data_IF_306008923502
#
_entry.id   IF_306008923502
#
_cell.length_a   1.000
_cell.length_b   1.000
_cell.length_c   1.000
_cell.angle_alpha   90.00
_cell.angle_beta   90.00
_cell.angle_gamma   90.00
#
_symmetry.space_group_name_H-M   'P 1'
#
loop_
_entity.id
_entity.type
_entity.pdbx_description
1 polymer ?
#
# COMPACT_ATOMS: atom_id res chain seq x y z
N UNK A 1 3.22 5.36 12.49
CA UNK A 1 3.19 5.63 10.83
C UNK A 1 4.32 4.57 10.38
N UNK A 2 4.33 4.38 8.87
CA UNK A 2 5.20 3.46 7.95
C UNK A 2 6.74 4.27 8.76
N UNK A 3 7.23 5.47 8.33
CA UNK A 3 7.77 6.20 8.78
C UNK A 3 8.43 5.90 10.32
N UNK A 4 7.82 5.75 11.17
CA UNK A 4 8.29 5.47 12.70
C UNK A 4 8.49 3.98 12.82
N UNK A 5 7.71 3.04 11.75
CA UNK A 5 8.08 1.44 11.86
C UNK A 5 9.24 1.09 11.16
N UNK A 6 9.78 1.93 10.48
CA UNK A 6 11.04 2.03 9.64
C UNK A 6 11.93 2.22 10.50
N UNK A 7 12.00 3.08 11.55
CA UNK A 7 12.80 3.57 12.28
C UNK A 7 13.44 2.75 13.55
N UNK A 8 11.84 2.00 14.23
CA UNK A 8 12.21 1.30 15.13
C UNK A 8 12.63 -0.12 14.80
N UNK A 9 12.72 -0.41 13.43
CA UNK A 9 12.76 -1.73 13.45
C UNK A 9 14.15 -1.76 12.26
N UNK A 10 14.90 -0.67 12.54
CA UNK A 10 15.67 -0.54 11.30
C UNK A 10 16.98 -1.70 11.29
N UNK A 11 17.31 -1.85 12.29
CA UNK A 11 18.86 -3.08 12.63
C UNK A 11 18.28 -4.45 12.34
N UNK A 12 16.75 -4.53 12.31
CA UNK A 12 16.33 -6.32 12.27
C UNK A 12 16.00 -6.05 10.55
N UNK A 13 15.51 -5.10 9.61
CA UNK A 13 15.13 -4.65 8.56
C UNK A 13 16.53 -5.25 7.77
N UNK A 14 17.72 -4.19 8.39
CA UNK A 14 18.92 -4.25 7.52
C UNK A 14 19.40 -5.82 7.76
N UNK A 15 19.60 -6.26 8.84
CA UNK A 15 19.88 -8.04 9.28
C UNK A 15 18.91 -8.68 8.72
N UNK A 16 18.06 -8.84 7.85
CA UNK A 16 16.69 -9.24 6.96
C UNK A 16 17.50 -8.97 5.41
N UNK A 17 17.65 -7.88 4.90
CA UNK A 17 17.81 -7.61 3.58
C UNK A 17 19.35 -7.64 3.28
N UNK A 18 20.30 -7.73 4.15
CA UNK A 18 21.67 -7.77 4.07
C UNK A 18 22.61 -6.27 3.55
N UNK A 19 21.24 -5.19 4.08
CA UNK A 19 21.95 -3.95 3.55
C UNK A 19 20.89 -2.58 4.49
N UNK A 20 21.41 -1.62 4.87
CA UNK A 20 20.68 -1.11 5.68
C UNK A 20 19.93 0.14 4.64
N UNK A 21 18.21 -0.14 5.50
CA UNK A 21 17.44 1.21 4.93
C UNK A 21 18.02 2.36 5.21
N UNK A 22 17.08 3.19 4.59
CA UNK A 22 17.93 5.01 5.06
C UNK A 22 16.61 5.85 4.49
N UNK A 23 15.84 5.99 5.60
CA UNK A 23 14.64 7.10 4.98
C UNK A 23 15.81 8.55 4.42
N UNK A 24 15.36 8.49 2.86
CA UNK A 24 15.52 10.06 2.52
C UNK A 24 15.05 10.87 2.33
N UNK A 25 13.59 10.74 2.11
CA UNK A 25 12.59 11.49 2.28
C UNK A 25 10.95 11.31 2.48
N UNK A 26 9.95 12.35 2.94
CA UNK A 26 9.10 11.75 3.14
C UNK A 26 8.15 13.48 2.68
N UNK A 27 7.20 12.86 1.61
CA UNK A 27 6.49 13.84 0.66
C UNK A 27 5.10 13.91 1.25
N UNK A 28 5.08 15.24 1.46
CA UNK A 28 3.62 15.54 2.61
C UNK A 28 3.02 16.83 1.54
N UNK A 29 1.47 16.66 1.79
CA UNK A 29 0.71 17.87 0.84
C UNK A 29 0.94 19.75 1.86
N UNK A 30 1.59 19.80 3.29
CA UNK A 30 1.71 20.85 4.10
C UNK A 30 3.14 20.38 5.13
N UNK A 31 4.19 21.65 5.09
CA UNK A 31 5.13 21.17 6.18
C UNK A 31 4.48 21.86 7.87
N UNK A 32 3.79 22.87 7.29
CA UNK A 32 3.49 23.29 8.71
C UNK A 32 2.70 22.84 9.50
N UNK A 33 1.97 21.15 9.33
CA UNK A 33 1.71 20.34 10.14
C UNK A 33 2.32 19.85 11.23
N UNK A 34 2.23 19.72 12.32
CA UNK A 34 2.89 19.55 13.78
C UNK A 34 2.70 17.49 13.16
N UNK A 35 4.15 16.94 13.25
CA UNK A 35 4.13 15.75 13.30
C UNK A 35 5.54 15.35 14.02
N UNK A 36 5.21 15.75 15.75
CA UNK A 36 6.13 15.34 16.32
C UNK A 36 6.14 13.69 16.73
N UNK A 37 5.42 13.67 16.63
CA UNK A 37 5.13 11.89 16.87
C UNK A 37 5.61 10.85 15.52
N UNK A 38 6.78 11.60 14.85
CA UNK A 38 7.32 10.66 13.87
C UNK A 38 8.50 11.20 14.07
N UNK A 39 9.31 9.97 14.83
CA UNK A 39 11.00 10.13 15.23
C UNK A 39 11.67 9.94 14.23
N UNK A 40 11.49 11.40 13.12
CA UNK A 40 12.76 11.49 12.13
C UNK A 40 13.20 13.36 12.10
N UNK A 41 14.13 13.35 11.82
CA UNK A 41 14.54 14.12 11.34
C UNK A 41 13.13 15.67 10.23
N UNK A 42 13.12 17.06 10.92
CA UNK A 42 12.11 17.44 10.20
C UNK A 42 12.64 18.17 8.77
N UNK A 43 13.74 17.81 8.61
CA UNK A 43 14.60 17.99 7.37
C UNK A 43 14.42 17.28 6.29
N UNK A 44 13.33 15.98 6.55
CA UNK A 44 12.97 14.95 5.60
C UNK A 44 11.97 15.24 4.62
N UNK A 45 10.94 16.06 5.53
CA UNK A 45 10.02 16.22 5.20
C UNK A 45 10.03 17.42 3.83
N UNK A 46 9.08 16.74 2.52
CA UNK A 46 9.27 17.78 1.71
C UNK A 46 7.52 17.63 1.47
N UNK A 47 7.26 18.95 0.31
CA UNK A 47 6.29 19.26 -0.71
C UNK A 47 6.49 19.12 -1.74
N UNK A 48 8.01 18.55 -2.33
CA UNK A 48 8.40 17.91 -3.56
C UNK A 48 8.49 16.77 -3.47
N UNK A 49 7.40 16.34 -4.01
CA UNK A 49 7.25 14.39 -4.40
C UNK A 49 7.44 14.19 -5.67
N UNK A 50 8.08 15.01 -7.00
CA UNK A 50 8.50 14.63 -8.07
C UNK A 50 10.00 14.87 -7.64
N UNK A 51 10.62 15.68 -6.97
CA UNK A 51 12.21 15.03 -6.56
C UNK A 51 12.48 13.67 -5.51
N UNK A 52 11.67 13.86 -5.04
CA UNK A 52 11.55 12.97 -3.97
C UNK A 52 11.78 11.39 -4.63
N UNK A 53 10.62 11.16 -5.62
CA UNK A 53 10.46 9.55 -6.50
C UNK A 53 11.35 9.34 -7.17
N UNK A 54 11.95 10.69 -7.92
CA UNK A 54 13.40 10.54 -8.90
C UNK A 54 14.10 9.91 -8.45
N UNK A 55 14.66 10.38 -7.23
CA UNK A 55 16.04 10.01 -6.29
C UNK A 55 16.28 8.56 -5.51
N UNK A 56 15.21 8.35 -5.68
CA UNK A 56 14.70 7.16 -4.46
C UNK A 56 15.27 5.35 -4.78
N UNK A 57 15.78 4.58 -4.61
CA UNK A 57 15.98 3.11 -4.61
C UNK A 57 14.03 2.61 -4.41
N UNK A 58 13.25 2.80 -3.72
CA UNK A 58 12.24 2.63 -3.32
C UNK A 58 11.43 3.36 -2.66
N UNK A 59 10.02 3.37 -3.07
CA UNK A 59 9.15 4.51 -2.64
C UNK A 59 7.65 3.60 -1.95
N UNK A 60 7.30 4.39 -1.31
CA UNK A 60 6.46 3.47 -0.37
C UNK A 60 5.29 4.43 -0.19
N UNK A 61 3.97 4.56 -1.64
CA UNK A 61 3.34 4.64 -1.91
C UNK A 61 1.73 4.73 -0.72
N UNK A 62 1.45 6.04 -0.25
CA UNK A 62 0.11 5.61 1.10
C UNK A 62 -0.60 6.83 1.02
N UNK A 63 -1.12 7.57 -0.18
CA UNK A 63 -0.94 8.76 -0.79
C UNK A 63 -2.75 8.28 -0.78
N UNK A 64 -3.22 6.99 -1.42
CA UNK A 64 -4.70 6.88 -1.60
C UNK A 64 -5.01 8.25 -2.83
N UNK A 65 -6.53 7.33 -3.68
CA UNK A 65 -6.88 8.00 -4.73
C UNK A 65 -5.87 7.36 -5.58
N UNK A 66 -6.45 8.19 -6.94
CA UNK A 66 -5.63 7.81 -8.17
C UNK A 66 -4.90 8.64 -8.65
N UNK A 67 -5.41 10.44 -8.84
CA UNK A 67 -4.24 10.72 -8.57
C UNK A 67 -3.49 12.15 -7.75
N UNK A 68 -2.35 12.12 -7.35
CA UNK A 68 -1.39 11.97 -7.53
C UNK A 68 -0.38 10.86 -7.91
N UNK A 69 -1.11 9.84 -6.96
CA UNK A 69 -0.44 8.48 -7.05
C UNK A 69 0.03 8.04 -8.38
N UNK A 70 -0.86 7.91 -8.96
CA UNK A 70 -0.61 7.39 -10.14
C UNK A 70 0.62 7.51 -10.85
N UNK A 71 0.69 8.82 -11.33
CA UNK A 71 1.50 9.55 -11.64
C UNK A 71 2.91 9.53 -11.36
N UNK A 72 3.34 9.56 -9.78
CA UNK A 72 4.00 9.22 -9.32
C UNK A 72 4.90 8.56 -8.62
N UNK A 73 3.89 7.31 -9.06
CA UNK A 73 4.43 5.61 -9.04
C UNK A 73 4.95 5.25 -10.29
N UNK A 74 4.30 6.12 -11.78
CA UNK A 74 5.05 5.49 -13.03
C UNK A 74 6.48 6.62 -13.23
N UNK A 75 6.26 7.74 -12.62
CA UNK A 75 7.52 8.29 -12.54
C UNK A 75 8.56 7.96 -11.60
N UNK A 76 8.30 7.27 -10.50
CA UNK A 76 9.57 6.29 -9.58
C UNK A 76 10.07 5.00 -10.58
N UNK A 77 8.91 4.43 -10.84
CA UNK A 77 9.46 3.11 -11.81
C UNK A 77 10.56 3.54 -13.03
N UNK A 78 9.76 4.48 -13.41
CA UNK A 78 10.42 5.52 -14.82
C UNK A 78 12.10 5.71 -14.38
N UNK A 79 12.72 5.54 -13.14
CA UNK A 79 13.64 6.23 -12.56
C UNK A 79 14.21 5.18 -11.68
N UNK A 80 14.22 3.56 -12.17
CA UNK A 80 14.53 2.61 -11.58
C UNK A 80 14.29 2.35 -10.37
N UNK A 81 13.46 2.80 -9.23
CA UNK A 81 12.96 2.76 -8.30
C UNK A 81 11.57 1.54 -8.08
N UNK A 82 11.89 0.42 -7.09
CA UNK A 82 10.50 -0.13 -7.00
C UNK A 82 9.52 0.77 -5.76
N UNK A 83 8.89 -0.02 -6.36
CA UNK A 83 7.60 0.63 -5.77
C UNK A 83 6.65 -0.35 -4.14
N UNK A 84 6.08 0.21 -3.30
CA UNK A 84 5.50 -0.45 -2.37
C UNK A 84 3.97 0.40 -2.27
N UNK A 85 2.79 -0.19 -2.72
CA UNK A 85 1.61 0.97 -2.72
C UNK A 85 0.83 0.07 -1.86
N UNK A 86 0.36 0.71 -0.56
CA UNK A 86 -1.00 0.71 0.01
C UNK A 86 -2.37 0.39 -0.66
N UNK A 87 -2.29 1.34 -1.72
CA UNK A 87 -3.62 1.99 -3.07
C UNK A 87 -4.32 1.44 -3.49
N UNK A 88 -5.29 0.39 -3.02
CA UNK A 88 -6.22 -0.03 -3.84
C UNK A 88 -7.27 0.35 -4.52
N UNK A 89 -7.61 1.47 -4.33
CA UNK A 89 -8.05 2.28 -5.78
C UNK A 89 -7.38 2.39 -6.83
N UNK A 90 -6.06 2.78 -6.57
CA UNK A 90 -5.62 2.77 -7.55
C UNK A 90 -4.99 1.42 -8.38
N UNK A 91 -5.05 0.61 -7.62
CA UNK A 91 -4.75 -1.11 -8.16
C UNK A 91 -5.82 -1.50 -8.95
N UNK A 92 -7.25 -1.56 -8.11
CA UNK A 92 -8.50 -1.59 -9.01
C UNK A 92 -8.60 -0.88 -10.20
N UNK A 93 -8.39 0.96 -10.24
CA UNK A 93 -8.59 0.98 -11.63
C UNK A 93 -7.31 0.67 -12.61
N UNK A 94 -5.84 0.61 -12.15
CA UNK A 94 -4.90 0.86 -13.77
C UNK A 94 -4.07 -0.20 -12.92
N UNK A 95 -4.16 -1.04 -12.29
CA UNK A 95 -2.97 -2.40 -11.81
C UNK A 95 -2.64 -2.48 -13.01
N UNK A 96 -3.13 -3.19 -14.17
CA UNK A 96 -2.58 -3.49 -15.06
C UNK A 96 -1.45 -2.91 -15.93
N UNK A 97 -1.60 -1.62 -15.82
CA UNK A 97 -0.71 -0.48 -16.58
C UNK A 97 0.58 -0.09 -15.28
N UNK A 98 0.18 -0.53 -14.29
CA UNK A 98 1.25 -0.20 -13.17
C UNK A 98 2.52 -1.29 -13.29
N UNK A 99 1.29 -2.44 -13.65
CA UNK A 99 2.47 -3.77 -13.93
C UNK A 99 3.12 -3.69 -15.30
N UNK A 100 2.78 -3.45 -16.20
CA UNK A 100 3.39 -3.51 -17.27
C UNK A 100 4.62 -2.24 -17.50
N UNK A 101 4.37 -1.29 -16.05
CA UNK A 101 5.57 -0.19 -16.58
C UNK A 101 6.51 -0.89 -15.38
N UNK A 102 6.29 -1.54 -14.32
CA UNK A 102 7.04 -2.14 -13.13
C UNK A 102 8.02 -3.48 -14.50
N UNK A 103 7.35 -4.08 -14.99
CA UNK A 103 8.24 -5.11 -16.36
C UNK A 103 8.48 -4.08 -17.13
N UNK A 104 8.46 -3.11 -17.45
CA UNK A 104 9.21 -2.51 -18.82
C UNK A 104 10.45 -1.91 -17.79
N UNK A 105 10.39 -1.12 -16.76
CA UNK A 105 11.51 -0.78 -15.99
C UNK A 105 12.49 -1.87 -15.33
N UNK A 106 11.83 -2.83 -14.96
CA UNK A 106 12.94 -3.90 -14.48
C UNK A 106 12.46 -3.61 -13.09
N UNK A 107 11.69 -3.08 -12.43
CA UNK A 107 11.55 -2.66 -10.91
C UNK A 107 10.19 -3.31 -10.64
N UNK A 108 10.27 -3.72 -9.15
CA UNK A 108 9.08 -4.84 -8.32
C UNK A 108 7.90 -3.56 -8.33
N UNK A 109 6.81 -3.57 -8.25
CA UNK A 109 5.92 -3.24 -7.47
C UNK A 109 4.85 -4.37 -6.72
N UNK A 110 4.92 -3.82 -5.21
CA UNK A 110 4.57 -4.52 -3.85
C UNK A 110 3.42 -3.58 -3.69
N UNK A 111 2.26 -4.51 -3.40
CA UNK A 111 0.98 -4.42 -3.26
C UNK A 111 0.09 -5.06 -2.06
N UNK A 112 0.42 -5.73 -1.34
CA UNK A 112 0.05 -6.68 -0.28
C UNK A 112 -0.98 -5.79 0.64
N UNK A 113 -0.22 -4.96 1.24
CA UNK A 113 -1.09 -3.63 1.74
C UNK A 113 -2.35 -3.69 1.03
N UNK A 114 -2.70 -3.30 0.05
CA UNK A 114 -3.80 -2.84 -0.99
C UNK A 114 -4.51 -4.05 -0.69
N UNK A 115 -4.51 -5.12 -0.43
CA UNK A 115 -5.45 -6.46 -0.73
C UNK A 115 -5.49 -6.91 0.65
N UNK A 116 -6.75 -7.67 0.43
CA UNK A 116 -7.24 -8.14 1.82
C UNK A 116 -7.06 -7.86 3.65
N UNK A 117 -6.71 -6.58 3.32
CA UNK A 117 -6.32 -6.23 5.10
C UNK A 117 -4.99 -6.23 5.23
N UNK A 118 -5.20 -6.65 6.68
CA UNK A 118 -4.29 -7.53 7.27
C UNK A 118 -3.78 -8.81 6.98
N UNK A 119 -4.66 -9.54 6.17
CA UNK A 119 -4.03 -10.95 5.36
C UNK A 119 -3.17 -10.78 4.37
N UNK A 120 -2.07 -11.60 4.76
CA UNK A 120 -0.97 -11.95 3.79
C UNK A 120 -1.13 -13.04 2.71
N UNK A 121 -2.28 -12.49 1.63
CA UNK A 121 -2.85 -13.45 0.63
C UNK A 121 -1.39 -13.64 -0.66
N UNK A 122 -1.02 -12.33 -0.88
CA UNK A 122 -0.49 -12.37 -2.02
C UNK A 122 1.12 -12.82 -2.02
N UNK A 123 1.89 -13.05 -1.47
CA UNK A 123 3.62 -13.08 -0.72
C UNK A 123 3.04 -15.18 -1.20
N UNK A 124 1.93 -15.53 -0.34
CA UNK A 124 2.25 -17.28 -0.36
C UNK A 124 1.60 -17.53 -2.13
N UNK A 125 0.76 -16.79 -2.08
CA UNK A 125 0.21 -17.22 -3.57
C UNK A 125 1.07 -16.92 -4.96
N UNK A 126 2.41 -16.33 -5.16
CA UNK A 126 2.92 -15.39 -5.81
C UNK A 126 4.44 -16.77 -4.90
N UNK A 127 4.81 -16.56 -4.20
CA UNK A 127 6.16 -17.16 -3.68
C UNK A 127 5.66 -19.32 -2.93
N UNK A 128 4.93 -18.86 -2.46
CA UNK A 128 5.08 -19.94 -1.77
C UNK A 128 3.93 -21.12 -2.77
N UNK A 129 3.33 -20.78 -3.81
CA UNK A 129 2.27 -21.51 -4.25
C UNK A 129 2.48 -21.30 -5.61
N UNK A 130 3.98 -20.96 -6.04
CA UNK A 130 4.06 -20.74 -7.68
C UNK A 130 4.93 -21.95 -8.54
N UNK A 131 4.92 -22.91 -7.80
CA UNK A 131 4.63 -24.32 -8.34
C UNK A 131 3.15 -25.12 -8.74
N UNK A 132 2.57 -24.51 -7.94
CA UNK A 132 1.21 -24.84 -8.05
C UNK A 132 0.31 -24.56 -9.02
N UNK A 133 -0.72 -25.34 -9.47
CA UNK A 133 -1.93 -25.01 -10.31
C UNK A 133 -3.00 -24.24 -9.76
N UNK A 134 -3.17 -23.16 -8.95
CA UNK A 134 -4.54 -22.67 -8.48
C UNK A 134 -5.56 -22.89 -9.62
N UNK A 135 -6.81 -23.06 -9.20
CA UNK A 135 -7.35 -23.33 -10.05
C UNK A 135 -9.02 -22.47 -9.41
N UNK A 136 -9.03 -22.24 -8.38
CA UNK A 136 -10.58 -21.35 -7.77
C UNK A 136 -9.53 -20.39 -6.64
N UNK A 137 -9.99 -19.05 -6.28
CA UNK A 137 -10.02 -18.41 -4.48
C UNK A 137 -11.27 -18.00 -4.38
N UNK A 138 -11.52 -18.42 -3.51
CA UNK A 138 -12.77 -17.77 -2.57
C UNK A 138 -12.70 -17.59 -1.12
N UNK A 139 -12.95 -16.17 -0.87
CA UNK A 139 -13.08 -15.36 -0.21
C UNK A 139 -14.25 -14.18 0.11
N UNK A 140 -14.11 -13.77 1.60
CA UNK A 140 -14.87 -12.44 1.42
C UNK A 140 -13.80 -11.18 1.94
N UNK A 141 -14.42 -10.41 0.82
CA UNK A 141 -13.69 -9.15 0.08
C UNK A 141 -13.88 -8.08 0.69
N UNK A 142 -14.95 -7.98 1.41
CA UNK A 142 -15.82 -6.68 1.83
C UNK A 142 -16.34 -7.05 2.77
N UNK A 143 -15.85 -6.35 4.24
CA UNK A 143 -16.07 -6.71 5.57
C UNK A 143 -17.47 -5.74 5.92
N UNK A 144 -17.97 -4.72 5.27
CA UNK A 144 -19.14 -3.64 5.75
C UNK A 144 -19.89 -4.81 4.70
N UNK A 145 -20.17 -4.95 3.45
CA UNK A 145 -20.58 -5.64 2.80
C UNK A 145 -21.75 -7.26 3.45
N UNK A 146 -20.54 -8.04 4.03
CA UNK A 146 -20.90 -9.63 4.76
C UNK A 146 -21.12 -9.28 5.99
N UNK A 147 -21.09 -7.88 6.80
CA UNK A 147 -21.69 -7.71 7.98
C UNK A 147 -23.14 -7.45 7.53
N UNK A 148 -23.70 -6.41 6.70
CA UNK A 148 -24.97 -5.87 6.51
C UNK A 148 -25.74 -7.48 5.99
N UNK A 149 -25.28 -8.26 4.97
CA UNK A 149 -25.04 -9.76 5.03
C UNK A 149 -25.67 -10.37 5.99
N UNK A 150 -24.85 -10.99 6.53
CA UNK A 150 -25.38 -11.47 7.78
C UNK A 150 -26.16 -11.30 8.89
N UNK A 151 -26.07 -9.52 9.25
CA UNK A 151 -26.95 -9.15 9.73
C UNK A 151 -28.38 -9.56 9.58
N UNK A 152 -28.45 -9.46 8.30
CA UNK A 152 -30.15 -9.74 7.52
C UNK A 152 -30.61 -11.25 7.83
N UNK A 153 -29.64 -11.59 7.67
CA UNK A 153 -29.26 -13.65 7.77
C UNK A 153 -29.75 -14.18 9.01
N UNK A 154 -29.22 -13.51 10.31
CA UNK A 154 -29.05 -14.45 11.61
C UNK A 154 -30.00 -13.83 12.18
N UNK A 155 -30.63 -12.38 11.84
CA UNK A 155 -31.73 -11.51 12.84
C UNK A 155 -33.07 -11.51 11.95
N UNK A 156 -32.84 -11.45 10.80
CA UNK A 156 -34.51 -10.95 9.93
C UNK A 156 -34.50 -9.55 10.02
N UNK A 157 -33.36 -8.47 10.33
CA UNK A 157 -33.82 -6.97 9.90
C UNK A 157 -33.55 -6.94 8.43
N UNK A 158 -34.34 -5.59 8.15
CA UNK A 158 -33.88 -5.16 6.95
C UNK A 158 -32.67 -4.46 6.19
N UNK A 159 -32.47 -4.63 5.47
CA UNK A 159 -31.07 -3.92 4.63
C UNK A 159 -31.28 -2.47 4.41
N UNK A 160 -31.99 -1.69 5.29
CA UNK A 160 -31.75 0.23 5.74
C UNK A 160 -31.06 -0.12 7.04
N UNK A 161 -31.55 -0.99 7.69
CA UNK A 161 -31.83 -0.92 9.63
C UNK A 161 -30.06 -1.66 9.12
N UNK A 162 -29.61 -2.17 8.47
CA UNK A 162 -28.33 -3.37 8.91
C UNK A 162 -27.16 -2.49 8.18
N UNK A 163 -27.41 -1.73 6.67
CA UNK A 163 -26.82 -0.16 6.33
C UNK A 163 -26.52 0.68 7.65
N UNK A 164 -27.32 1.15 8.01
CA UNK A 164 -27.42 2.10 9.00
C UNK A 164 -26.58 1.73 10.27
N UNK A 165 -26.83 0.56 10.94
CA UNK A 165 -25.93 0.13 11.85
C UNK A 165 -24.58 -0.38 11.50
N UNK A 166 -24.26 -0.59 9.78
CA UNK A 166 -22.68 -0.66 9.52
C UNK A 166 -22.25 0.88 9.60
N UNK A 167 -22.80 1.55 9.48
CA UNK A 167 -22.60 3.11 9.68
C UNK A 167 -22.01 3.84 10.55
N UNK A 168 -22.70 3.59 11.64
CA UNK A 168 -22.45 3.86 12.95
C UNK A 168 -21.31 3.65 13.73
#
# INVERSE_FOLDING_TARGET
SVARLLMENQDDLAARIGAPLELTGIAVRRLGRDRSDVPVDPSLFTTDADDLVARADIVVEVIGGIEPARRLILSAMSHGASVVSANKALLAEDGPALYAASDAAGVDLYYEAAVAGAIPILRPIRDSLAGDRITKVIGIVNGTTNYVLDKMDTTGAGFDESVAVAQS
#
